data_IF_049539743214
#
_entry.id   IF_049539743214
#
_cell.length_a   1.000
_cell.length_b   1.000
_cell.length_c   1.000
_cell.angle_alpha   90.00
_cell.angle_beta   90.00
_cell.angle_gamma   90.00
#
_symmetry.space_group_name_H-M   'P 1'
#
loop_
_entity.id
_entity.type
_entity.pdbx_description
1 polymer ?
#
# COMPACT_ATOMS: atom_id res chain seq x y z
N UNK A 1 -20.38 10.13 -15.64
CA UNK A 1 -19.73 10.31 -15.54
C UNK A 1 -18.84 10.37 -14.05
N UNK A 2 -18.09 9.52 -13.36
CA UNK A 2 -17.91 10.14 -11.47
C UNK A 2 -16.70 8.99 -11.03
N UNK A 3 -16.97 8.18 -11.28
CA UNK A 3 -16.24 6.95 -9.94
C UNK A 3 -15.54 5.98 -10.83
N UNK A 4 -15.27 5.17 -11.66
CA UNK A 4 -14.49 5.10 -12.69
C UNK A 4 -13.15 5.13 -12.75
N UNK A 5 -12.94 6.65 -12.80
CA UNK A 5 -11.30 7.33 -12.89
C UNK A 5 -10.72 7.45 -11.46
N UNK A 6 -11.40 7.10 -10.41
CA UNK A 6 -10.64 7.26 -9.02
C UNK A 6 -9.95 6.17 -9.08
N UNK A 7 -10.39 4.88 -9.55
CA UNK A 7 -9.77 3.43 -9.63
C UNK A 7 -8.33 4.26 -10.07
N UNK A 8 -8.21 4.70 -11.15
CA UNK A 8 -7.11 5.14 -12.43
C UNK A 8 -5.71 5.77 -12.15
N UNK A 9 -6.61 6.91 -11.03
CA UNK A 9 -5.99 7.95 -10.86
C UNK A 9 -5.24 8.07 -9.34
N UNK A 10 -5.77 7.14 -8.60
CA UNK A 10 -5.88 6.63 -7.12
C UNK A 10 -4.48 5.84 -7.60
N UNK A 11 -4.13 4.76 -8.65
CA UNK A 11 -3.37 3.87 -8.69
C UNK A 11 -2.15 4.12 -8.45
N UNK A 12 -1.95 5.35 -9.03
CA UNK A 12 -0.65 6.17 -9.06
C UNK A 12 -0.19 6.55 -8.18
N UNK A 13 -1.28 7.32 -7.32
CA UNK A 13 -0.99 8.06 -5.85
C UNK A 13 -1.00 7.12 -4.56
N UNK A 14 -1.66 5.99 -4.50
CA UNK A 14 -1.37 4.44 -4.16
C UNK A 14 0.01 3.83 -4.60
N UNK A 15 0.31 3.40 -5.26
CA UNK A 15 1.72 3.32 -5.95
C UNK A 15 2.73 4.18 -5.07
N UNK A 16 2.88 5.50 -4.99
CA UNK A 16 3.56 6.66 -4.62
C UNK A 16 3.46 6.15 -3.31
N UNK A 17 2.73 6.14 -2.67
CA UNK A 17 2.48 5.87 -0.81
C UNK A 17 3.17 4.23 -0.87
N UNK A 18 2.64 3.38 -1.43
CA UNK A 18 3.11 2.05 -1.38
C UNK A 18 5.22 2.16 -1.12
N UNK A 19 5.46 3.12 -2.38
CA UNK A 19 6.60 3.09 -2.47
C UNK A 19 7.22 3.95 -1.45
N UNK A 20 6.77 4.73 -1.16
CA UNK A 20 7.08 5.37 0.06
C UNK A 20 7.02 4.52 1.47
N UNK A 21 6.62 3.46 1.66
CA UNK A 21 6.55 2.45 2.10
C UNK A 21 7.62 1.59 2.31
N UNK A 22 8.44 1.60 0.92
CA UNK A 22 9.43 0.81 0.56
C UNK A 22 10.71 1.75 1.15
N UNK A 23 10.98 2.98 0.41
CA UNK A 23 12.07 3.90 0.03
C UNK A 23 12.23 4.41 1.87
N UNK A 24 10.95 4.68 2.78
CA UNK A 24 11.14 5.20 4.07
C UNK A 24 10.52 4.79 4.94
N UNK A 25 11.09 3.95 5.94
CA UNK A 25 10.39 3.28 7.02
C UNK A 25 10.13 4.02 7.88
N UNK A 26 10.85 5.63 8.59
CA UNK A 26 11.05 6.24 9.49
C UNK A 26 9.87 7.10 9.26
N UNK A 27 9.01 7.21 8.24
CA UNK A 27 7.76 8.09 8.20
C UNK A 27 6.61 7.42 9.74
N UNK A 28 5.68 8.11 10.16
CA UNK A 28 4.97 8.19 10.82
C UNK A 28 3.66 6.76 10.41
N UNK A 29 3.05 7.77 8.90
CA UNK A 29 2.39 6.50 8.55
C UNK A 29 2.60 4.81 8.29
N UNK A 30 4.42 4.89 7.66
CA UNK A 30 5.02 3.58 7.59
C UNK A 30 5.05 3.15 8.97
N UNK A 31 5.07 3.90 10.19
CA UNK A 31 5.08 2.61 11.48
C UNK A 31 3.98 2.17 12.17
N UNK A 32 3.24 3.09 11.82
CA UNK A 32 1.61 2.89 11.86
C UNK A 32 1.17 1.71 10.84
N UNK A 33 1.48 1.65 9.97
CA UNK A 33 0.57 0.60 8.34
C UNK A 33 1.98 -0.45 9.06
N UNK A 34 3.24 -0.29 9.61
CA UNK A 34 4.12 -1.28 9.90
C UNK A 34 3.56 -2.02 11.06
N UNK A 35 3.44 -1.46 12.01
CA UNK A 35 2.65 -1.40 13.55
C UNK A 35 1.44 -2.36 13.31
N UNK A 36 0.54 -2.02 12.22
CA UNK A 36 -0.69 -2.85 11.86
C UNK A 36 -1.26 -3.86 11.26
N UNK A 37 -0.03 -4.05 10.13
CA UNK A 37 -0.16 -5.26 9.02
C UNK A 37 0.87 -5.84 8.57
N UNK A 38 2.18 -5.02 9.01
CA UNK A 38 3.16 -5.99 8.92
C UNK A 38 4.33 -5.52 9.66
N UNK A 39 3.94 -6.67 10.54
CA UNK A 39 4.87 -6.22 12.09
C UNK A 39 6.05 -7.14 12.04
N UNK A 40 7.08 -5.88 12.02
CA UNK A 40 8.80 -6.74 11.77
C UNK A 40 9.37 -7.19 10.17
N UNK A 41 8.29 -7.47 9.04
CA UNK A 41 8.37 -6.95 8.01
C UNK A 41 8.50 -6.19 7.12
N UNK A 42 8.36 -6.74 5.70
CA UNK A 42 8.93 -5.36 4.88
C UNK A 42 7.32 -5.30 4.29
N UNK A 43 7.12 -3.96 3.30
CA UNK A 43 5.79 -3.99 2.85
C UNK A 43 5.96 -4.86 1.76
N UNK A 44 6.41 -5.21 0.87
CA UNK A 44 6.68 -6.34 -0.18
C UNK A 44 5.92 -8.09 0.25
N UNK A 45 6.36 -7.59 1.88
CA UNK A 45 6.03 -9.49 2.23
C UNK A 45 4.61 -9.01 3.13
N UNK A 46 4.04 -8.55 3.05
CA UNK A 46 2.55 -8.17 3.89
C UNK A 46 1.96 -8.84 3.00
N UNK A 47 1.15 -9.58 4.32
CA UNK A 47 -0.15 -10.67 3.72
C UNK A 47 -1.62 -9.83 3.89
N UNK A 48 -2.19 -10.53 2.96
CA UNK A 48 -3.44 -10.18 2.97
C UNK A 48 -3.94 -10.86 4.49
N UNK A 49 -4.93 -9.85 5.49
CA UNK A 49 -5.84 -10.90 6.94
C UNK A 49 -7.07 -10.72 6.30
N UNK A 50 -7.87 -11.30 7.24
CA UNK A 50 -9.31 -11.37 6.99
C UNK A 50 -10.16 -9.68 7.34
N UNK A 51 -9.50 -8.97 7.78
CA UNK A 51 -10.09 -8.12 8.16
C UNK A 51 -9.79 -6.47 8.50
N UNK A 52 -9.34 -6.01 6.86
CA UNK A 52 -8.55 -5.19 6.79
C UNK A 52 -9.44 -4.20 6.03
N UNK A 53 -9.17 -2.40 6.40
CA UNK A 53 -9.87 -1.89 6.17
C UNK A 53 -9.88 -1.32 4.15
N UNK A 54 -10.60 -0.68 3.26
CA UNK A 54 -10.25 -0.62 2.70
C UNK A 54 -9.30 0.24 1.40
N UNK A 55 -8.74 1.21 2.55
CA UNK A 55 -7.66 1.63 2.06
C UNK A 55 -6.09 0.93 2.03
N UNK A 56 -6.20 0.03 3.18
CA UNK A 56 -5.47 -1.20 3.35
C UNK A 56 -5.48 -1.92 2.26
N UNK A 57 -6.59 -2.56 1.65
CA UNK A 57 -6.75 -3.67 0.27
C UNK A 57 -6.35 -2.76 -1.03
N UNK A 58 -6.78 -1.26 -0.74
CA UNK A 58 -5.96 -1.05 -2.11
C UNK A 58 -4.56 -0.41 -2.04
N UNK A 59 -4.16 -0.09 -1.03
CA UNK A 59 -2.19 -0.09 -0.74
C UNK A 59 -1.44 -0.94 -1.22
N UNK A 60 -2.43 -2.19 -1.02
CA UNK A 60 -1.65 -3.79 -0.81
C UNK A 60 -1.84 -4.18 -2.57
N UNK A 61 -3.10 -3.82 -2.90
CA UNK A 61 -3.12 -3.36 -4.28
C UNK A 61 -1.48 -3.35 -5.40
N UNK A 62 -1.13 -2.59 -4.96
CA UNK A 62 -0.30 -1.67 -5.79
C UNK A 62 0.82 -2.26 -4.89
N UNK A 63 1.10 -3.26 -3.92
CA UNK A 63 2.03 -4.23 -3.27
C UNK A 63 2.86 -5.13 -5.25
N UNK A 64 1.60 -5.55 -5.72
CA UNK A 64 1.59 -6.75 -6.93
C UNK A 64 2.37 -5.57 -8.10
N UNK A 65 1.96 -4.42 -8.23
CA UNK A 65 2.55 -3.75 -9.35
C UNK A 65 3.91 -3.30 -9.36
N UNK A 66 4.06 -2.79 -7.68
CA UNK A 66 5.85 -2.31 -7.18
C UNK A 66 6.64 -3.57 -7.08
N UNK A 67 6.06 -5.04 -7.51
CA UNK A 67 6.41 -6.16 -7.22
C UNK A 67 7.23 -6.60 -8.76
N UNK A 68 6.10 -5.67 -9.76
CA UNK A 68 6.45 -6.37 -11.13
C UNK A 68 7.49 -5.15 -11.75
N UNK A 69 7.75 -4.33 -11.23
CA UNK A 69 8.84 -2.92 -11.32
C UNK A 69 7.69 -1.81 -12.81
N UNK A 70 7.50 -0.91 -11.80
CA UNK A 70 7.24 0.18 -12.28
C UNK A 70 8.13 0.35 -13.69
#
# INVERSE_FOLDING_TARGET
LGFRNLHGFNLALLGKQGWKFIANQDVLVTRFFKARYFFGGKFLDARIGHNLSYVWKSIWNTQALLKKGF
#
